data_IF_578416263569
#
_entry.id   IF_578416263569
#
_cell.length_a   1.000
_cell.length_b   1.000
_cell.length_c   1.000
_cell.angle_alpha   90.00
_cell.angle_beta   90.00
_cell.angle_gamma   90.00
#
_symmetry.space_group_name_H-M   'P 1'
#
loop_
_entity.id
_entity.type
_entity.pdbx_description
1 polymer ?
#
# COMPACT_ATOMS: atom_id res chain seq x y z
N UNK A 1 -1.26 6.06 -18.67
CA UNK A 1 -1.84 5.21 -19.24
C UNK A 1 -1.39 3.93 -18.81
N UNK A 2 -0.21 3.34 -18.71
CA UNK A 2 0.64 2.32 -18.21
C UNK A 2 -0.22 1.39 -17.07
N UNK A 3 0.25 2.52 -15.81
CA UNK A 3 -0.33 2.20 -14.44
C UNK A 3 -2.06 1.74 -14.60
N UNK A 4 -2.71 2.03 -15.13
CA UNK A 4 -4.26 1.43 -15.67
C UNK A 4 -3.86 0.38 -16.34
N UNK A 5 -3.00 0.37 -17.89
CA UNK A 5 -2.77 -0.98 -18.27
C UNK A 5 -2.51 -2.25 -17.51
N UNK A 6 -1.71 -2.17 -16.19
CA UNK A 6 -0.70 -2.63 -15.76
C UNK A 6 -1.74 -3.69 -14.57
N UNK A 7 -2.70 -2.60 -14.10
CA UNK A 7 -3.63 -2.94 -13.15
C UNK A 7 -4.81 -3.83 -13.55
N UNK A 8 -5.23 -3.59 -15.31
CA UNK A 8 -6.57 -4.32 -15.29
C UNK A 8 -5.55 -6.12 -16.20
N UNK A 9 -4.21 -5.94 -16.32
CA UNK A 9 -4.09 -7.10 -17.12
C UNK A 9 -3.53 -7.75 -15.89
N UNK A 10 -3.33 -7.48 -14.81
CA UNK A 10 -2.98 -8.57 -13.63
C UNK A 10 -3.23 -8.73 -12.80
N UNK A 11 -4.89 -7.59 -12.57
CA UNK A 11 -5.75 -7.73 -11.63
C UNK A 11 -4.96 -7.71 -10.12
N UNK A 12 -4.32 -6.37 -10.14
CA UNK A 12 -3.65 -6.06 -9.01
C UNK A 12 -3.83 -5.00 -8.81
N UNK A 13 -3.95 -4.60 -7.18
CA UNK A 13 -4.18 -2.92 -6.58
C UNK A 13 -3.10 -2.03 -7.28
N UNK A 14 -3.20 -0.52 -7.44
CA UNK A 14 -2.33 0.63 -7.69
C UNK A 14 -1.26 0.57 -7.26
N UNK A 15 -0.94 0.07 -5.58
CA UNK A 15 0.18 0.01 -4.99
C UNK A 15 1.42 -0.89 -5.87
N UNK A 16 1.08 -2.28 -5.85
CA UNK A 16 1.64 -3.22 -6.28
C UNK A 16 1.81 -2.62 -7.55
N UNK A 17 1.18 -2.52 -8.51
CA UNK A 17 1.08 -2.11 -10.01
C UNK A 17 2.30 -1.01 -10.06
N UNK A 18 2.55 0.03 -9.33
CA UNK A 18 3.50 1.07 -9.14
C UNK A 18 4.82 0.61 -8.70
N UNK A 19 4.63 -0.58 -8.00
CA UNK A 19 5.85 -1.13 -7.26
C UNK A 19 6.98 -2.21 -8.38
N UNK A 20 5.61 -2.81 -9.39
CA UNK A 20 6.23 -3.63 -10.50
C UNK A 20 6.73 -2.57 -11.68
N UNK A 21 6.16 -1.72 -11.92
CA UNK A 21 6.63 -0.64 -12.89
C UNK A 21 7.87 0.05 -11.99
N UNK A 22 7.69 0.46 -10.92
CA UNK A 22 9.31 1.28 -10.80
C UNK A 22 10.88 -0.16 -10.89
N UNK A 23 10.13 -1.33 -10.36
CA UNK A 23 11.21 -2.21 -10.21
C UNK A 23 11.57 -2.60 -12.02
N UNK A 24 10.50 -2.53 -12.91
CA UNK A 24 10.73 -2.52 -13.99
C UNK A 24 11.10 -1.32 -14.92
N UNK A 25 11.43 -0.28 -13.94
CA UNK A 25 12.23 1.14 -14.52
C UNK A 25 10.86 1.65 -15.74
N UNK A 26 9.77 1.07 -15.78
CA UNK A 26 8.49 1.71 -16.21
C UNK A 26 8.61 0.72 -17.44
N UNK A 27 9.40 0.04 -18.21
CA UNK A 27 9.54 -0.67 -19.09
C UNK A 27 7.90 -1.80 -19.07
N UNK A 28 7.40 -1.71 -19.56
CA UNK A 28 5.88 -2.10 -19.62
C UNK A 28 5.57 -3.25 -20.51
N UNK A 29 6.43 -3.42 -21.75
CA UNK A 29 6.87 -4.48 -21.85
C UNK A 29 7.68 -5.84 -21.99
N UNK A 30 8.96 -5.28 -21.20
CA UNK A 30 9.69 -6.37 -20.51
C UNK A 30 8.92 -6.88 -19.15
N UNK A 31 8.24 -6.03 -18.62
CA UNK A 31 7.14 -6.37 -17.24
C UNK A 31 6.27 -7.72 -17.88
N UNK A 32 5.42 -7.27 -18.52
CA UNK A 32 4.45 -8.10 -19.34
C UNK A 32 5.55 -10.01 -19.93
N UNK A 33 6.47 -9.56 -20.91
CA UNK A 33 7.27 -10.25 -20.97
C UNK A 33 7.78 -11.18 -19.92
N UNK A 34 7.95 -11.19 -18.58
CA UNK A 34 8.59 -11.66 -17.49
C UNK A 34 7.37 -12.21 -16.79
N UNK A 35 5.95 -11.68 -16.78
CA UNK A 35 4.80 -12.47 -16.74
C UNK A 35 4.59 -13.50 -17.33
N UNK A 36 4.05 -12.88 -18.82
CA UNK A 36 4.10 -14.17 -19.45
C UNK A 36 5.01 -15.88 -19.35
N UNK A 37 6.45 -15.03 -18.95
CA UNK A 37 7.47 -16.55 -19.11
C UNK A 37 7.76 -16.96 -17.80
N UNK A 38 7.80 -16.41 -16.44
CA UNK A 38 7.48 -16.65 -15.04
C UNK A 38 6.16 -16.88 -14.33
N UNK A 39 5.62 -16.18 -14.69
CA UNK A 39 4.31 -16.26 -14.09
C UNK A 39 4.26 -15.13 -12.76
N UNK A 40 2.95 -14.76 -12.35
CA UNK A 40 2.60 -13.52 -11.41
C UNK A 40 3.22 -14.02 -9.94
N UNK A 41 2.89 -15.05 -9.74
CA UNK A 41 4.31 -15.15 -8.23
C UNK A 41 5.32 -14.73 -8.41
N UNK A 42 6.13 -15.35 -9.16
CA UNK A 42 7.67 -15.11 -9.13
C UNK A 42 7.73 -13.51 -9.36
N UNK A 43 7.14 -12.92 -10.23
CA UNK A 43 7.70 -11.47 -10.37
C UNK A 43 7.02 -10.61 -9.30
N UNK A 44 6.09 -11.23 -8.28
CA UNK A 44 5.84 -10.71 -6.82
C UNK A 44 7.18 -10.63 -5.83
N UNK A 45 7.60 -11.96 -6.09
CA UNK A 45 8.50 -12.44 -5.15
C UNK A 45 9.74 -11.71 -5.25
N UNK A 46 9.96 -11.14 -6.38
CA UNK A 46 11.60 -10.39 -7.12
C UNK A 46 10.84 -9.40 -6.88
N UNK A 47 10.15 -8.51 -7.36
CA UNK A 47 9.66 -7.11 -6.45
C UNK A 47 9.93 -6.72 -5.50
N UNK A 48 9.98 -7.94 -4.47
CA UNK A 48 9.43 -7.86 -2.34
C UNK A 48 7.99 -7.27 -2.33
N UNK A 49 6.96 -7.57 -3.25
CA UNK A 49 5.73 -7.54 -3.44
C UNK A 49 4.90 -8.51 -2.31
N UNK A 50 4.92 -9.01 -1.18
CA UNK A 50 4.46 -9.71 -0.47
C UNK A 50 2.55 -9.37 -1.16
N UNK A 51 2.16 -10.24 -1.41
CA UNK A 51 0.81 -10.66 -2.32
C UNK A 51 0.42 -11.32 -0.73
N UNK A 52 -0.16 -10.48 0.32
CA UNK A 52 -0.71 -10.66 1.37
C UNK A 52 -2.19 -10.49 0.31
N UNK A 53 -3.02 -11.34 0.07
CA UNK A 53 -4.64 -11.35 0.14
C UNK A 53 -4.98 -10.42 1.38
N UNK A 54 -5.17 -9.18 0.96
CA UNK A 54 -5.99 -8.40 2.18
C UNK A 54 -7.38 -8.17 2.06
N UNK A 55 -7.87 -9.22 2.90
CA UNK A 55 -9.19 -9.90 3.10
C UNK A 55 -9.56 -7.96 3.46
N UNK A 56 -10.42 -7.74 2.63
CA UNK A 56 -11.52 -6.83 2.95
C UNK A 56 -12.17 -7.62 4.14
N UNK A 57 -11.17 -7.17 5.21
CA UNK A 57 -12.48 -7.36 6.57
C UNK A 57 -13.61 -6.17 6.44
N UNK A 58 -14.50 -6.47 6.05
CA UNK A 58 -15.39 -5.91 6.11
C UNK A 58 -15.84 -5.33 7.73
N UNK A 59 -14.84 -4.62 8.05
CA UNK A 59 -14.56 -4.23 9.44
C UNK A 59 -15.88 -2.70 9.51
N UNK A 60 -17.28 -3.37 10.20
CA UNK A 60 -17.97 -2.71 10.69
C UNK A 60 -17.52 -1.17 10.81
N UNK A 61 -17.91 -0.11 9.94
CA UNK A 61 -17.71 1.50 10.26
C UNK A 61 -17.82 1.45 11.35
N UNK A 62 -16.57 1.69 12.57
CA UNK A 62 -16.81 1.90 13.87
C UNK A 62 -16.40 3.30 13.57
N UNK A 63 -17.58 4.17 14.36
CA UNK A 63 -17.02 5.53 14.41
C UNK A 63 -15.75 5.91 14.91
N UNK A 64 -15.18 4.67 15.95
CA UNK A 64 -13.98 5.33 16.30
C UNK A 64 -12.25 3.77 16.21
N UNK A 65 -11.12 4.19 15.78
CA UNK A 65 -10.21 3.66 15.48
C UNK A 65 -9.27 3.62 16.21
N UNK A 66 -8.47 2.18 16.71
CA UNK A 66 -7.53 2.53 17.55
C UNK A 66 -6.23 3.31 16.84
N UNK A 67 -5.39 4.01 16.90
CA UNK A 67 -4.05 4.29 16.73
C UNK A 67 -2.71 3.59 17.13
N UNK A 68 -2.60 2.09 16.27
CA UNK A 68 -1.14 1.50 16.59
C UNK A 68 -0.42 2.36 17.32
N UNK A 69 0.18 3.70 17.22
CA UNK A 69 1.27 4.62 17.29
C UNK A 69 1.15 5.26 18.54
N UNK A 70 0.29 6.20 19.04
CA UNK A 70 -0.37 6.48 20.02
C UNK A 70 -1.09 6.06 20.87
N UNK A 71 -1.90 4.86 20.98
CA UNK A 71 -2.17 3.83 21.40
C UNK A 71 -3.99 4.53 21.76
N UNK A 72 -4.34 5.61 21.13
CA UNK A 72 -5.90 6.50 21.32
C UNK A 72 -6.86 6.18 20.14
N UNK A 73 -8.00 5.62 20.99
CA UNK A 73 -9.11 6.24 19.47
C UNK A 73 -9.63 7.63 19.08
N UNK A 74 -9.53 7.29 17.69
CA UNK A 74 -9.51 8.20 17.09
C UNK A 74 -10.27 8.30 15.76
N UNK A 75 -11.49 9.60 15.57
CA UNK A 75 -12.23 9.16 14.76
C UNK A 75 -12.06 8.56 13.48
N UNK A 76 -12.71 7.74 12.84
CA UNK A 76 -12.54 6.96 11.06
C UNK A 76 -11.69 8.14 10.37
N UNK A 77 -12.89 9.17 10.26
CA UNK A 77 -12.07 10.65 9.68
C UNK A 77 -10.67 11.38 9.84
N UNK A 78 -10.37 10.98 10.94
CA UNK A 78 -9.27 11.71 11.37
C UNK A 78 -7.63 10.18 11.27
N UNK A 79 -8.57 9.29 10.64
CA UNK A 79 -7.25 8.41 10.64
C UNK A 79 -6.88 7.97 9.46
N UNK A 80 -6.02 7.40 9.24
CA UNK A 80 -5.72 6.57 7.73
C UNK A 80 -5.29 4.82 8.00
N UNK A 81 -5.96 3.96 7.28
CA UNK A 81 -6.23 2.70 7.30
C UNK A 81 -5.18 2.36 6.44
N UNK A 82 -4.12 1.69 6.26
CA UNK A 82 -2.85 1.27 5.52
C UNK A 82 -3.46 -0.13 5.05
N UNK A 83 -3.03 -0.13 3.42
CA UNK A 83 -3.42 -1.38 3.06
C UNK A 83 -2.94 -3.07 3.96
N UNK A 84 -2.00 -2.83 4.72
CA UNK A 84 -1.69 -3.34 5.78
C UNK A 84 -2.89 -3.78 6.71
N UNK A 85 -3.46 -3.07 6.97
CA UNK A 85 -4.69 -3.67 8.08
C UNK A 85 -4.25 -2.36 9.34
N UNK A 86 -3.25 -1.92 9.29
CA UNK A 86 -3.31 -0.92 10.26
C UNK A 86 -3.82 0.54 10.39
N UNK A 87 -3.94 1.04 11.39
CA UNK A 87 -4.52 2.34 10.99
C UNK A 87 -3.51 3.68 12.28
N UNK A 88 -3.60 4.34 11.59
CA UNK A 88 -2.77 5.96 12.12
C UNK A 88 -3.65 6.63 12.03
N UNK A 89 -3.64 7.67 13.00
CA UNK A 89 -4.16 9.03 13.40
C UNK A 89 -3.72 9.82 12.30
N UNK A 90 -4.35 10.95 11.72
CA UNK A 90 -3.69 12.08 10.94
C UNK A 90 -3.20 13.59 11.54
N UNK A 91 -3.63 12.90 12.92
CA UNK A 91 -3.33 14.17 13.83
C UNK A 91 -2.18 14.67 13.90
N UNK A 92 -1.67 15.49 13.46
CA UNK A 92 -0.37 16.50 14.00
C UNK A 92 -0.54 17.20 15.19
N UNK A 93 0.66 16.43 16.50
CA UNK A 93 0.15 17.27 17.36
C UNK A 93 0.65 18.49 17.77
N UNK A 94 0.17 19.59 17.71
CA UNK A 94 0.87 20.96 17.80
C UNK A 94 2.00 20.84 19.14
N UNK A 95 3.15 21.10 18.21
CA UNK A 95 4.29 21.12 19.75
C UNK A 95 4.98 20.38 19.75
N UNK A 96 6.42 20.49 18.39
CA UNK A 96 7.16 19.51 18.24
C UNK A 96 7.13 18.32 16.98
N UNK A 97 7.26 18.80 16.07
CA UNK A 97 8.00 18.31 14.88
C UNK A 97 7.79 16.60 14.71
N UNK A 98 6.64 16.13 14.58
CA UNK A 98 6.46 14.89 14.10
C UNK A 98 5.44 14.43 12.90
N UNK A 99 5.28 15.66 12.17
CA UNK A 99 4.83 15.46 10.93
C UNK A 99 5.72 14.81 9.66
N UNK A 100 6.75 14.85 10.07
CA UNK A 100 8.01 13.76 9.27
C UNK A 100 7.90 12.23 9.62
N UNK A 101 7.41 11.78 10.89
CA UNK A 101 7.30 10.08 11.41
C UNK A 101 6.39 9.71 10.92
N UNK A 102 5.08 9.78 9.93
CA UNK A 102 3.92 9.41 9.25
C UNK A 102 4.32 9.39 8.08
N UNK A 103 5.13 10.35 6.94
CA UNK A 103 5.66 10.24 5.70
C UNK A 103 6.97 9.60 5.94
N UNK A 104 7.95 9.99 6.81
CA UNK A 104 8.89 8.62 6.62
C UNK A 104 8.37 6.99 6.72
N UNK A 105 7.47 6.85 7.53
CA UNK A 105 6.91 5.08 7.57
C UNK A 105 6.36 5.26 6.01
N UNK A 106 6.11 5.91 5.38
CA UNK A 106 5.38 5.85 3.94
C UNK A 106 6.69 5.87 2.80
N UNK A 107 7.61 5.67 3.17
CA UNK A 107 8.72 5.63 2.30
C UNK A 107 9.80 4.11 2.35
N UNK A 108 9.32 3.56 3.65
CA UNK A 108 10.39 2.65 4.16
C UNK A 108 10.07 1.24 4.03
N UNK A 109 8.59 1.38 3.48
CA UNK A 109 7.87 -0.30 3.28
C UNK A 109 7.19 0.04 1.67
#
# INVERSE_FOLDING_TARGET
EDLRRVMDMLSVRQQHARTLLIYHRWDVENLFEVYVERGKAFMFAQAGVSVDECRDSDSSVSALVMCEICMDDVPSDEATRMDCGHCFCNTLSSELGSASACFYALIKD
#
